data_IF_090473447235
#
_entry.id   IF_090473447235
#
_cell.length_a   1.000
_cell.length_b   1.000
_cell.length_c   1.000
_cell.angle_alpha   90.00
_cell.angle_beta   90.00
_cell.angle_gamma   90.00
#
_symmetry.space_group_name_H-M   'P 1'
#
loop_
_entity.id
_entity.type
_entity.pdbx_description
1 polymer ?
#
# COMPACT_ATOMS: atom_id res chain seq x y z
N UNK A 1 13.76 5.02 -40.87
CA UNK A 1 14.12 3.91 -39.95
C UNK A 1 14.98 4.48 -38.72
N UNK A 2 14.97 4.17 -37.88
CA UNK A 2 15.65 4.86 -36.77
C UNK A 2 15.99 3.63 -36.13
N UNK A 3 17.39 3.65 -35.81
CA UNK A 3 18.35 2.55 -34.53
C UNK A 3 17.22 2.71 -33.40
N UNK A 4 16.68 1.77 -32.97
CA UNK A 4 16.94 1.36 -31.21
C UNK A 4 17.94 1.37 -30.56
N UNK A 5 18.24 2.24 -29.82
CA UNK A 5 19.45 1.86 -28.33
C UNK A 5 19.36 1.48 -27.41
N UNK A 6 19.44 -0.12 -27.87
CA UNK A 6 19.60 -0.87 -25.98
C UNK A 6 20.57 -0.25 -25.09
N UNK A 7 19.30 0.07 -23.70
CA UNK A 7 20.51 1.01 -22.95
C UNK A 7 20.78 -0.41 -21.77
N UNK A 8 21.76 -1.31 -21.58
CA UNK A 8 22.26 -2.31 -21.10
C UNK A 8 22.27 -1.45 -19.18
N UNK A 9 21.43 -1.93 -18.36
CA UNK A 9 21.35 -1.33 -16.59
C UNK A 9 22.10 -2.16 -15.83
N UNK A 10 23.12 -1.61 -15.86
CA UNK A 10 24.21 -2.44 -14.52
C UNK A 10 23.45 -2.10 -13.38
N UNK A 11 23.05 -3.57 -12.78
CA UNK A 11 22.63 -3.46 -11.52
C UNK A 11 23.63 -4.05 -10.79
N UNK A 12 24.20 -2.57 -10.04
CA UNK A 12 24.95 -3.52 -8.53
C UNK A 12 24.67 -2.97 -7.44
N UNK A 13 24.28 -4.52 -6.60
CA UNK A 13 23.43 -4.85 -5.75
C UNK A 13 24.55 -4.39 -4.61
N UNK A 14 24.51 -3.67 -3.51
CA UNK A 14 25.38 -3.42 -2.53
C UNK A 14 24.15 -3.34 -1.31
N UNK A 15 24.72 -4.92 -0.61
CA UNK A 15 24.37 -5.60 0.38
C UNK A 15 24.70 -4.58 2.00
N UNK A 16 23.50 -3.97 2.66
CA UNK A 16 24.02 -3.30 4.01
C UNK A 16 23.09 -4.11 4.73
N UNK A 17 23.60 -5.07 6.14
CA UNK A 17 23.09 -5.82 6.67
C UNK A 17 22.73 -4.59 7.79
N UNK A 18 21.81 -4.39 8.43
CA UNK A 18 21.86 -3.70 9.56
C UNK A 18 20.64 -4.80 10.66
N UNK A 19 21.39 -5.21 11.30
CA UNK A 19 21.01 -6.27 12.63
C UNK A 19 20.35 -5.20 13.57
N UNK A 20 19.44 -5.17 13.75
CA UNK A 20 18.54 -4.85 14.93
C UNK A 20 18.05 -5.22 16.21
N UNK A 21 18.23 -5.86 16.97
CA UNK A 21 17.29 -6.49 18.06
C UNK A 21 16.05 -5.82 18.81
N UNK A 22 15.10 -5.95 18.80
CA UNK A 22 13.90 -5.07 19.52
C UNK A 22 12.52 -6.18 20.15
N UNK A 23 12.46 -5.79 21.27
CA UNK A 23 11.94 -6.66 22.25
C UNK A 23 10.37 -7.36 21.81
N UNK A 24 9.41 -8.09 21.66
CA UNK A 24 8.34 -8.27 22.00
C UNK A 24 7.50 -7.94 23.16
N UNK A 25 6.76 -7.12 23.10
CA UNK A 25 5.71 -6.72 23.73
C UNK A 25 4.28 -7.32 23.27
N UNK A 26 3.75 -8.13 24.05
CA UNK A 26 2.75 -8.99 23.97
C UNK A 26 1.54 -7.90 24.60
N UNK A 27 0.65 -7.39 23.66
CA UNK A 27 -0.63 -6.59 24.07
C UNK A 27 -1.95 -7.66 23.39
N UNK A 28 -2.68 -8.31 24.06
CA UNK A 28 -3.79 -8.69 23.91
C UNK A 28 -5.18 -7.32 23.75
N UNK A 29 -5.79 -7.60 22.72
CA UNK A 29 -6.98 -7.09 22.40
C UNK A 29 -7.78 -7.97 21.20
N UNK A 30 -9.06 -7.73 21.37
CA UNK A 30 -10.08 -8.51 21.02
C UNK A 30 -10.42 -8.92 19.59
N UNK A 31 -10.76 -10.03 19.86
CA UNK A 31 -11.51 -11.02 18.48
C UNK A 31 -12.47 -10.16 18.02
N UNK A 32 -11.96 -9.17 16.79
CA UNK A 32 -13.29 -8.42 15.79
C UNK A 32 -13.54 -9.46 14.45
N UNK A 33 -14.83 -10.18 14.91
CA UNK A 33 -15.52 -10.95 13.43
C UNK A 33 -15.44 -9.88 12.48
N UNK A 34 -14.43 -9.98 11.59
CA UNK A 34 -15.08 -8.98 10.21
C UNK A 34 -14.25 -9.66 9.42
N UNK A 35 -14.57 -10.96 8.67
CA UNK A 35 -13.60 -11.40 7.12
C UNK A 35 -13.43 -10.38 6.28
N UNK A 36 -13.14 -9.74 5.96
CA UNK A 36 -12.24 -9.54 4.29
C UNK A 36 -10.84 -9.77 4.71
N UNK A 37 -10.39 -11.09 3.27
CA UNK A 37 -9.17 -11.92 2.80
C UNK A 37 -7.74 -11.57 3.44
N UNK A 38 -8.64 -12.92 4.12
CA UNK A 38 -6.74 -13.44 4.81
C UNK A 38 -5.91 -14.06 3.89
N UNK A 39 -6.18 -13.90 2.60
CA UNK A 39 -4.99 -14.41 1.51
C UNK A 39 -4.69 -13.04 0.55
N UNK A 40 -4.83 -11.89 0.95
CA UNK A 40 -3.66 -10.56 0.55
C UNK A 40 -3.92 -10.57 -1.06
N UNK A 41 -4.96 -11.67 -1.59
CA UNK A 41 -5.43 -11.43 -3.27
C UNK A 41 -6.15 -10.10 -3.93
N UNK A 42 -6.71 -9.20 -2.52
CA UNK A 42 -7.56 -7.94 -3.29
C UNK A 42 -6.91 -6.97 -2.80
N UNK A 43 -6.54 -6.18 -3.89
CA UNK A 43 -5.10 -4.87 -3.66
C UNK A 43 -4.85 -4.13 -4.95
N UNK A 44 -4.53 -3.45 -4.86
CA UNK A 44 -3.23 -2.96 -6.17
C UNK A 44 -2.56 -4.04 -6.66
N UNK A 45 -1.56 -4.34 -5.40
CA UNK A 45 -0.63 -5.52 -5.61
C UNK A 45 -1.07 -6.75 -6.27
N UNK A 46 -2.16 -7.20 -6.55
CA UNK A 46 -2.91 -8.68 -7.07
C UNK A 46 -2.91 -8.33 -8.47
N UNK A 47 -2.54 -6.83 -9.11
CA UNK A 47 -2.66 -6.86 -10.55
C UNK A 47 -0.99 -7.34 -10.91
N UNK A 48 -0.02 -6.76 -10.39
CA UNK A 48 1.32 -7.83 -10.39
C UNK A 48 1.45 -9.08 -11.17
N UNK A 49 0.60 -10.13 -9.91
CA UNK A 49 0.43 -11.30 -10.23
C UNK A 49 -0.48 -11.62 -11.88
N UNK A 50 -0.83 -10.53 -12.55
CA UNK A 50 -1.52 -11.05 -13.71
C UNK A 50 -0.28 -10.48 -14.88
N UNK A 51 0.50 -10.01 -14.47
CA UNK A 51 1.29 -9.46 -15.77
C UNK A 51 2.01 -10.78 -16.40
N UNK A 52 2.27 -11.03 -17.70
CA UNK A 52 2.65 -11.92 -18.28
C UNK A 52 4.20 -11.78 -18.78
N UNK A 53 4.99 -12.83 -18.91
CA UNK A 53 6.52 -12.66 -18.79
C UNK A 53 7.20 -11.61 -18.21
N UNK A 54 6.95 -11.98 -16.56
CA UNK A 54 7.48 -11.53 -15.61
C UNK A 54 8.75 -12.47 -15.23
N UNK A 55 10.37 -12.18 -15.20
CA UNK A 55 11.42 -12.80 -14.93
C UNK A 55 11.15 -13.67 -13.39
N UNK A 56 12.23 -14.83 -12.93
CA UNK A 56 12.58 -14.89 -11.95
C UNK A 56 12.77 -13.55 -10.77
N UNK A 57 13.83 -12.92 -11.64
CA UNK A 57 14.47 -11.87 -11.06
C UNK A 57 13.72 -10.96 -10.40
N UNK A 58 12.42 -10.50 -11.39
CA UNK A 58 11.86 -9.67 -11.66
C UNK A 58 10.85 -9.81 -10.57
N UNK A 59 10.40 -10.91 -10.29
CA UNK A 59 9.21 -11.21 -9.39
C UNK A 59 9.58 -11.29 -7.97
N UNK A 60 10.94 -11.96 -7.66
CA UNK A 60 11.63 -11.46 -6.25
C UNK A 60 11.67 -10.03 -5.95
N UNK A 61 12.28 -9.59 -6.58
CA UNK A 61 11.96 -7.56 -6.44
C UNK A 61 10.76 -6.99 -6.23
N UNK A 62 9.78 -7.64 -7.11
CA UNK A 62 8.15 -7.44 -6.46
C UNK A 62 7.59 -7.86 -5.46
N UNK A 63 8.11 -9.22 -4.96
CA UNK A 63 8.17 -9.46 -3.54
C UNK A 63 8.86 -8.85 -2.40
N UNK A 64 9.48 -8.31 -2.61
CA UNK A 64 10.21 -7.87 -1.49
C UNK A 64 10.05 -6.26 -1.74
N UNK A 65 9.51 -5.77 -2.38
CA UNK A 65 8.82 -4.46 -2.79
C UNK A 65 7.19 -4.36 -1.75
N UNK A 66 6.81 -5.49 -1.78
CA UNK A 66 5.58 -5.73 -1.51
C UNK A 66 5.66 -6.40 0.26
N UNK A 67 6.53 -7.12 0.07
CA UNK A 67 7.04 -7.36 2.00
C UNK A 67 7.05 -5.66 2.46
N UNK A 68 8.32 -5.04 2.18
CA UNK A 68 8.61 -3.78 2.81
C UNK A 68 7.23 -2.77 2.84
N UNK A 69 6.13 -2.77 1.49
CA UNK A 69 5.16 -2.48 1.92
C UNK A 69 4.07 -2.28 2.51
N UNK A 70 4.25 -3.89 2.67
CA UNK A 70 2.94 -4.70 3.54
C UNK A 70 3.10 -3.95 5.12
N UNK A 71 4.41 -4.00 5.49
CA UNK A 71 4.32 -3.34 7.51
C UNK A 71 4.04 -1.91 6.99
N UNK A 72 4.74 -1.42 6.09
CA UNK A 72 4.37 0.25 6.55
C UNK A 72 2.65 0.44 6.23
N UNK A 73 2.32 0.07 5.08
CA UNK A 73 0.96 -0.10 5.26
C UNK A 73 -0.29 -0.63 6.38
N UNK A 74 -0.06 -1.44 7.27
CA UNK A 74 -0.56 -1.66 8.07
C UNK A 74 -0.17 -0.77 8.92
N UNK A 75 0.59 -0.63 9.68
CA UNK A 75 0.69 0.61 10.77
C UNK A 75 -0.04 2.04 10.29
N UNK A 76 0.03 2.38 9.24
CA UNK A 76 -0.88 3.47 8.57
C UNK A 76 -2.24 3.26 8.62
N UNK A 77 -2.57 1.95 7.96
CA UNK A 77 -4.01 1.34 8.06
C UNK A 77 -4.85 1.40 9.74
N UNK A 78 -4.00 0.96 10.54
CA UNK A 78 -4.37 0.90 12.17
C UNK A 78 -4.58 2.35 12.72
N UNK A 79 -3.80 3.19 12.02
CA UNK A 79 -3.64 4.83 12.67
C UNK A 79 -4.47 5.31 12.08
N UNK A 80 -5.48 4.83 10.64
CA UNK A 80 -6.39 5.62 10.27
C UNK A 80 -7.59 4.94 10.58
N UNK A 81 -7.92 4.13 11.09
CA UNK A 81 -8.94 3.23 11.59
C UNK A 81 -8.67 3.76 12.89
N UNK A 82 -8.03 3.82 13.99
CA UNK A 82 -7.98 4.78 15.61
C UNK A 82 -8.74 5.86 15.18
N UNK A 83 -8.31 6.76 14.10
CA UNK A 83 -8.88 8.15 14.45
C UNK A 83 -10.16 8.19 13.31
N UNK A 84 -10.45 7.01 12.92
CA UNK A 84 -11.87 7.21 12.73
C UNK A 84 -12.57 6.87 13.71
N UNK A 85 -12.31 5.77 14.80
CA UNK A 85 -12.75 5.59 16.13
C UNK A 85 -12.80 7.04 16.97
N UNK A 86 -11.88 7.58 17.04
CA UNK A 86 -11.83 8.66 17.93
C UNK A 86 -12.61 9.85 16.91
N UNK A 87 -12.84 9.88 15.81
CA UNK A 87 -13.98 10.67 15.43
C UNK A 87 -14.95 10.82 15.49
N UNK A 88 -15.44 9.40 15.59
CA UNK A 88 -16.90 9.15 15.36
C UNK A 88 -17.45 8.88 16.71
N UNK A 89 -16.21 9.02 17.76
CA UNK A 89 -16.89 9.29 19.46
C UNK A 89 -16.80 10.44 19.64
N UNK A 90 -16.28 11.11 19.29
CA UNK A 90 -15.94 12.78 19.41
C UNK A 90 -17.27 13.27 18.89
N UNK A 91 -17.72 13.30 18.25
CA UNK A 91 -18.76 13.36 17.31
C UNK A 91 -19.81 12.95 18.33
N UNK A 92 -20.07 11.52 18.88
CA UNK A 92 -21.35 11.13 19.34
C UNK A 92 -21.57 11.79 20.98
N UNK A 93 -20.14 12.17 21.38
CA UNK A 93 -20.23 12.68 22.93
C UNK A 93 -20.02 14.01 22.97
N UNK A 94 -20.49 15.00 21.68
CA UNK A 94 -20.85 16.36 21.06
C UNK A 94 -19.24 17.19 21.88
N UNK A 95 -18.42 16.42 21.75
CA UNK A 95 -17.16 17.58 22.02
C UNK A 95 -16.95 18.42 21.17
N UNK A 96 -16.45 19.54 21.39
CA UNK A 96 -16.42 20.74 21.19
C UNK A 96 -15.23 20.97 19.67
N UNK A 97 -15.89 21.94 18.76
CA UNK A 97 -15.22 22.08 17.33
C UNK A 97 -13.74 21.88 17.22
N UNK A 98 -13.12 22.38 18.16
CA UNK A 98 -11.99 22.93 18.02
C UNK A 98 -11.04 21.07 18.25
N UNK A 99 -11.66 20.05 19.21
CA UNK A 99 -11.67 18.88 19.47
C UNK A 99 -11.47 18.27 17.88
N UNK A 100 -12.94 18.28 17.67
CA UNK A 100 -13.07 17.90 16.14
C UNK A 100 -12.17 17.94 15.18
N UNK A 101 -11.72 19.31 14.98
CA UNK A 101 -10.70 19.78 14.06
C UNK A 101 -9.24 19.28 14.11
N UNK A 102 -8.83 18.70 15.56
CA UNK A 102 -7.27 18.27 15.55
C UNK A 102 -7.53 16.84 14.71
N UNK A 103 -8.58 16.47 15.07
CA UNK A 103 -8.98 14.59 14.75
C UNK A 103 -9.10 14.46 12.93
N UNK A 104 -9.53 16.05 12.57
CA UNK A 104 -9.59 15.79 11.26
C UNK A 104 -8.50 16.15 10.90
N UNK A 105 -7.87 16.78 11.22
CA UNK A 105 -6.44 17.58 10.38
C UNK A 105 -5.50 16.12 10.67
N UNK A 106 -5.59 15.60 11.55
CA UNK A 106 -4.76 14.27 12.20
C UNK A 106 -5.21 12.95 10.81
N UNK A 107 -6.84 12.81 10.24
CA UNK A 107 -7.09 12.36 9.19
C UNK A 107 -6.46 12.48 8.11
N UNK A 108 -6.70 14.01 7.61
CA UNK A 108 -5.65 14.58 6.41
C UNK A 108 -4.22 13.77 6.77
N UNK A 109 -3.63 14.45 7.69
CA UNK A 109 -2.37 13.71 7.09
C UNK A 109 -2.04 12.59 6.96
N UNK A 110 -2.90 11.64 7.26
CA UNK A 110 -2.66 10.30 7.40
C UNK A 110 -3.05 9.81 6.41
N UNK A 111 -3.94 10.14 5.75
CA UNK A 111 -4.29 10.42 4.11
C UNK A 111 -3.40 10.63 2.91
N UNK A 112 -2.63 11.77 3.52
CA UNK A 112 -1.56 12.67 2.38
C UNK A 112 -0.35 11.48 2.37
N UNK A 113 -0.20 10.77 3.74
CA UNK A 113 0.94 9.78 3.66
C UNK A 113 1.13 8.66 3.39
N UNK A 114 -0.70 7.91 2.86
CA UNK A 114 -0.68 7.29 2.24
C UNK A 114 -0.86 7.10 0.60
N UNK A 115 -1.06 8.34 0.00
CA UNK A 115 -0.82 8.79 -1.33
C UNK A 115 0.76 8.85 -1.58
N UNK A 116 1.60 9.58 -0.67
CA UNK A 116 3.10 9.42 -0.71
C UNK A 116 3.28 8.04 -1.30
N UNK A 117 3.26 7.18 0.05
CA UNK A 117 3.60 5.57 0.00
C UNK A 117 3.22 5.18 -1.28
N UNK A 118 1.90 5.37 -1.67
CA UNK A 118 1.14 4.44 -2.53
C UNK A 118 2.10 4.52 -3.97
N UNK A 119 2.55 6.00 -4.10
CA UNK A 119 3.23 6.77 -5.01
C UNK A 119 4.49 6.08 -5.27
N UNK A 120 5.22 6.26 -3.92
CA UNK A 120 7.09 5.49 -3.77
C UNK A 120 6.54 4.18 -4.25
N UNK A 121 5.97 3.47 -3.97
CA UNK A 121 5.60 2.00 -4.52
C UNK A 121 5.33 1.77 -5.39
N UNK A 122 4.66 2.68 -6.32
CA UNK A 122 4.25 2.57 -7.85
C UNK A 122 6.06 2.57 -8.31
N UNK A 123 6.08 3.86 -7.97
CA UNK A 123 8.01 4.01 -8.68
C UNK A 123 8.67 3.25 -8.88
N UNK A 124 8.85 2.25 -7.29
CA UNK A 124 9.56 1.31 -7.21
C UNK A 124 9.29 -0.17 -8.33
N UNK A 125 8.13 -0.33 -8.31
CA UNK A 125 7.31 -1.33 -9.48
C UNK A 125 7.50 -0.98 -10.56
N UNK A 126 7.36 0.37 -11.33
CA UNK A 126 7.89 0.82 -12.51
C UNK A 126 9.28 0.65 -12.70
N UNK A 127 10.50 0.92 -11.85
CA UNK A 127 11.56 0.34 -11.96
C UNK A 127 11.71 -0.82 -12.53
N UNK A 128 11.06 -1.66 -11.88
CA UNK A 128 11.22 -3.34 -12.29
C UNK A 128 11.15 -3.77 -13.51
N UNK A 129 9.77 -3.07 -13.74
CA UNK A 129 8.96 -4.05 -14.83
C UNK A 129 9.59 -3.16 -16.17
N UNK A 130 9.37 -3.60 -17.83
CA UNK A 130 9.71 -3.39 -18.58
C UNK A 130 8.44 -2.33 -19.39
N UNK A 131 8.54 -1.53 -20.28
CA UNK A 131 7.85 -0.47 -20.64
C UNK A 131 6.49 -1.48 -21.15
N UNK A 132 6.56 -2.29 -21.78
CA UNK A 132 5.19 -3.42 -22.38
C UNK A 132 5.27 -3.85 -21.21
N UNK A 133 5.40 -4.51 -19.76
CA UNK A 133 4.89 -5.23 -18.67
C UNK A 133 4.26 -3.27 -17.96
N UNK A 134 4.61 -2.56 -18.16
CA UNK A 134 4.28 -1.09 -17.60
C UNK A 134 3.01 -0.94 -17.90
N UNK A 135 3.28 -0.99 -19.48
CA UNK A 135 1.21 -0.80 -19.97
C UNK A 135 -0.14 -1.99 -19.61
N UNK A 136 0.67 -3.32 -19.70
CA UNK A 136 0.01 -4.33 -19.21
C UNK A 136 -0.38 -3.98 -17.58
N UNK A 137 0.19 -3.14 -17.12
CA UNK A 137 0.20 -3.07 -15.46
C UNK A 137 -0.98 -1.97 -15.64
N UNK A 138 -0.91 -0.74 -16.31
CA UNK A 138 -2.02 0.14 -16.47
C UNK A 138 -3.16 -0.39 -16.98
N UNK A 139 -3.22 -1.33 -17.84
CA UNK A 139 -4.72 -1.95 -18.55
C UNK A 139 -5.28 -3.08 -17.34
N UNK A 140 -4.71 -3.74 -16.81
CA UNK A 140 -4.88 -4.08 -15.21
C UNK A 140 -5.64 -2.90 -14.16
N UNK A 141 -5.11 -1.97 -14.18
CA UNK A 141 -6.27 -0.87 -13.68
C UNK A 141 -7.22 -0.39 -13.95
N UNK A 142 -7.26 -1.24 -15.20
CA UNK A 142 -9.05 -0.40 -15.85
C UNK A 142 -9.89 -0.82 -15.85
N UNK A 143 -9.61 -2.43 -14.99
CA UNK A 143 -10.55 -3.43 -15.00
C UNK A 143 -11.28 -3.76 -13.52
N UNK A 144 -10.07 -2.45 -12.78
CA UNK A 144 -10.42 -2.02 -11.32
C UNK A 144 -11.97 -1.94 -10.77
N UNK A 145 -12.37 -2.77 -10.24
CA UNK A 145 -13.37 -3.44 -9.50
C UNK A 145 -12.96 -2.13 -7.65
N UNK A 146 -11.63 -1.14 -7.90
CA UNK A 146 -11.79 -0.38 -7.05
C UNK A 146 -12.44 1.08 -7.02
N UNK A 147 -13.49 1.30 -7.77
CA UNK A 147 -14.61 2.07 -7.35
C UNK A 147 -15.44 1.06 -7.75
N UNK A 148 -15.69 -0.23 -7.18
CA UNK A 148 -16.89 -0.72 -6.72
C UNK A 148 -18.15 0.38 -5.84
N UNK A 149 -19.07 0.70 -6.29
CA UNK A 149 -20.22 1.47 -5.51
C UNK A 149 -19.84 1.52 -3.77
N UNK A 150 -18.96 2.79 -3.14
CA UNK A 150 -18.95 2.85 -2.19
C UNK A 150 -20.53 2.44 -1.35
N UNK A 151 -20.13 1.16 -0.08
CA UNK A 151 -21.19 0.64 0.68
C UNK A 151 -22.02 1.93 0.97
N UNK A 152 -23.25 2.47 -0.17
CA UNK A 152 -24.21 3.15 0.36
C UNK A 152 -24.76 2.84 1.90
N UNK A 153 -24.03 3.82 3.02
CA UNK A 153 -24.75 3.51 4.18
C UNK A 153 -25.80 4.67 3.92
N UNK A 154 -27.13 3.59 4.39
CA UNK A 154 -28.07 4.37 5.22
C UNK A 154 -27.73 4.10 6.80
#
# INVERSE_FOLDING_TARGET
>A
MKPTSQKIAIITLSTLLFTSAGAAVAFGGHKGHGGCDRDGRAGPMAALSQIEDLTAEQKEALKDIRSATRDAMRDLRDAMQDNRTDLHDATMDDADLDSIRVLAEKQGDQVARMIVLRAEVRSKIDEVLTEEQRQQLQDLRWSGKMFGPGRRGF
#
